data_IF_538757650998
#
_entry.id   IF_538757650998
#
_cell.length_a   1.000
_cell.length_b   1.000
_cell.length_c   1.000
_cell.angle_alpha   90.00
_cell.angle_beta   90.00
_cell.angle_gamma   90.00
#
_symmetry.space_group_name_H-M   'P 1'
#
loop_
_entity.id
_entity.type
_entity.pdbx_description
1 polymer ?
#
# COMPACT_ATOMS: atom_id res chain seq x y z
N UNK A 1 -18.25 -21.50 -15.51
CA UNK A 1 -17.26 -20.52 -14.65
C UNK A 1 -15.77 -20.40 -14.36
N UNK A 2 -14.90 -19.38 -14.48
CA UNK A 2 -13.49 -19.50 -14.72
C UNK A 2 -13.05 -18.62 -13.99
N UNK A 3 -12.13 -18.86 -12.93
CA UNK A 3 -11.09 -18.13 -11.21
C UNK A 3 -10.06 -18.07 -12.14
N UNK A 4 -9.35 -17.01 -12.29
CA UNK A 4 -8.64 -15.95 -12.72
C UNK A 4 -7.63 -15.29 -11.07
N UNK A 5 -6.72 -16.18 -10.97
CA UNK A 5 -6.06 -15.59 -9.83
C UNK A 5 -4.52 -14.84 -10.35
N UNK A 6 -4.45 -13.55 -11.02
CA UNK A 6 -3.49 -12.87 -11.38
C UNK A 6 -2.25 -12.35 -10.42
N UNK A 7 -2.02 -12.44 -9.32
CA UNK A 7 -1.30 -12.10 -8.13
C UNK A 7 -0.59 -13.69 -7.71
N UNK A 8 -0.72 -14.39 -7.88
CA UNK A 8 -0.82 -16.03 -7.09
C UNK A 8 0.80 -16.33 -6.92
N UNK A 9 2.00 -15.83 -7.98
CA UNK A 9 2.98 -16.23 -8.13
C UNK A 9 3.54 -14.59 -7.86
N UNK A 10 3.09 -13.86 -7.61
CA UNK A 10 3.49 -12.45 -7.17
C UNK A 10 4.00 -11.93 -5.84
N UNK A 11 4.58 -11.68 -5.35
CA UNK A 11 5.57 -11.68 -4.32
C UNK A 11 5.03 -9.86 -3.65
N UNK A 12 4.78 -9.55 -2.30
CA UNK A 12 4.76 -8.09 -2.49
C UNK A 12 5.88 -7.26 -2.90
N UNK A 13 6.93 -6.91 -3.14
CA UNK A 13 8.09 -7.06 -4.03
C UNK A 13 7.37 -6.50 -5.54
N UNK A 14 7.26 -7.28 -6.00
CA UNK A 14 6.41 -8.19 -7.06
C UNK A 14 5.06 -7.15 -7.83
N UNK A 15 4.70 -7.15 -6.81
CA UNK A 15 3.16 -6.21 -6.65
C UNK A 15 3.49 -4.94 -6.49
N UNK A 16 4.13 -4.29 -5.83
CA UNK A 16 4.41 -3.10 -5.87
C UNK A 16 5.32 -2.58 -6.89
N UNK A 17 6.40 -3.25 -7.59
CA UNK A 17 6.71 -2.72 -9.46
C UNK A 17 5.51 -3.18 -10.06
N UNK A 18 4.62 -4.01 -10.09
CA UNK A 18 3.38 -3.92 -10.80
C UNK A 18 2.68 -2.52 -10.55
N UNK A 19 2.31 -2.21 -10.00
CA UNK A 19 1.70 -1.09 -9.64
C UNK A 19 2.17 0.47 -10.11
N UNK A 20 3.54 0.48 -9.96
CA UNK A 20 4.06 1.58 -10.48
C UNK A 20 4.11 1.11 -12.30
N UNK A 21 4.49 0.54 -12.82
CA UNK A 21 4.53 -0.47 -14.03
C UNK A 21 2.81 0.10 -15.08
N UNK A 22 1.91 -0.06 -13.93
CA UNK A 22 0.14 0.51 -14.32
C UNK A 22 0.68 1.64 -14.16
N UNK A 23 0.78 2.52 -13.46
CA UNK A 23 0.69 3.95 -12.60
C UNK A 23 -0.67 3.89 -12.17
N UNK A 24 -0.67 2.88 -10.90
CA UNK A 24 -1.93 2.52 -10.36
C UNK A 24 -1.65 3.50 -8.76
N UNK A 25 -2.65 4.61 -8.82
CA UNK A 25 -3.06 5.02 -7.91
C UNK A 25 -3.10 4.42 -6.32
N UNK A 26 -2.13 3.70 -5.66
CA UNK A 26 -2.07 2.79 -4.49
C UNK A 26 -2.44 3.95 -3.34
N UNK A 27 -1.71 5.15 -3.42
CA UNK A 27 -2.18 6.11 -2.20
C UNK A 27 -4.20 6.23 -1.58
N UNK A 28 -4.80 5.86 -3.35
CA UNK A 28 -6.34 5.70 -2.43
C UNK A 28 -6.59 4.17 -1.99
N UNK A 29 -6.07 3.73 -2.09
CA UNK A 29 -5.93 1.87 -1.37
C UNK A 29 -5.82 2.38 0.29
N UNK A 30 -6.76 1.05 0.69
CA UNK A 30 -6.29 1.16 2.41
C UNK A 30 -6.31 -0.21 2.24
N UNK A 31 -5.36 -0.26 3.06
CA UNK A 31 -4.80 -1.44 4.40
C UNK A 31 -4.77 -1.73 5.57
N UNK A 32 -4.58 -0.30 5.76
CA UNK A 32 -4.36 -0.05 7.68
C UNK A 32 -5.90 -0.89 8.38
N UNK A 33 -5.38 -1.02 9.75
CA UNK A 33 -6.57 -1.70 10.01
C UNK A 33 -7.25 -1.20 10.97
N UNK A 34 -6.10 -0.07 11.34
CA UNK A 34 -6.51 1.30 12.11
C UNK A 34 -7.05 2.40 10.96
N UNK A 35 -7.56 2.55 10.50
CA UNK A 35 -7.46 3.99 9.33
C UNK A 35 -7.96 5.34 10.17
N UNK A 36 -7.37 6.12 10.07
CA UNK A 36 -8.10 7.42 10.76
C UNK A 36 -8.75 8.56 9.85
N UNK A 37 -9.65 8.06 9.05
CA UNK A 37 -10.61 8.85 8.17
C UNK A 37 -9.48 9.14 6.55
N UNK A 38 -10.21 9.96 6.14
CA UNK A 38 -9.36 10.05 4.64
C UNK A 38 -9.55 11.72 4.86
N UNK A 39 -8.20 12.34 3.83
CA UNK A 39 -8.23 13.36 3.58
C UNK A 39 -9.32 13.83 2.66
N UNK A 40 -9.08 15.64 2.37
CA UNK A 40 -9.90 16.15 1.39
C UNK A 40 -10.06 15.36 -0.02
N UNK A 41 -9.14 15.00 -0.45
CA UNK A 41 -8.63 14.33 -2.06
C UNK A 41 -9.43 12.94 -1.64
N UNK A 42 -9.49 12.27 -0.19
CA UNK A 42 -10.24 10.89 -0.67
C UNK A 42 -9.17 9.92 -0.34
N UNK A 43 -8.13 10.33 -0.07
CA UNK A 43 -6.78 9.40 0.13
C UNK A 43 -6.47 8.61 1.79
N UNK A 44 -7.21 7.21 1.83
CA UNK A 44 -7.11 7.15 3.32
C UNK A 44 -6.03 7.48 4.12
N UNK A 45 -6.20 8.02 5.56
CA UNK A 45 -5.20 8.39 6.33
C UNK A 45 -5.08 6.52 7.38
N UNK A 46 -3.94 6.32 7.10
CA UNK A 46 -2.97 5.45 8.00
C UNK A 46 -2.51 5.46 8.90
N UNK A 47 -2.54 4.67 10.18
CA UNK A 47 -2.27 4.43 11.71
C UNK A 47 -0.83 4.81 11.32
N UNK A 48 -0.23 4.21 10.82
CA UNK A 48 1.44 3.97 10.52
C UNK A 48 1.93 2.92 11.41
N UNK A 49 1.21 2.06 12.79
CA UNK A 49 1.95 1.40 13.54
C UNK A 49 1.41 -0.12 13.32
N UNK A 50 0.66 -0.36 12.84
CA UNK A 50 -0.46 -1.42 12.70
C UNK A 50 0.45 -2.49 11.34
N UNK A 51 1.07 -3.88 11.94
CA UNK A 51 1.41 -4.59 10.93
C UNK A 51 1.39 -4.71 9.21
N UNK A 52 0.27 -4.18 9.02
CA UNK A 52 -0.21 -3.76 7.62
C UNK A 52 0.54 -2.43 7.44
N UNK A 53 0.72 -1.41 7.91
CA UNK A 53 0.82 -0.12 7.86
C UNK A 53 2.74 -0.49 7.60
N UNK A 54 3.32 -1.19 8.32
CA UNK A 54 4.58 -1.28 8.26
C UNK A 54 5.31 -2.38 7.01
N UNK A 55 4.38 -3.60 7.26
CA UNK A 55 4.82 -4.43 5.98
C UNK A 55 4.22 -3.85 4.52
N UNK A 56 3.53 -2.60 4.36
CA UNK A 56 3.16 -1.56 2.90
C UNK A 56 4.23 -0.64 3.07
N UNK A 57 4.87 -0.11 3.26
CA UNK A 57 5.33 1.05 3.78
C UNK A 57 7.05 0.32 3.35
N UNK A 58 7.55 -1.03 4.06
CA UNK A 58 8.67 -1.53 4.19
C UNK A 58 8.42 -2.09 2.45
N UNK A 59 7.64 -2.36 1.80
CA UNK A 59 7.65 -3.04 0.51
C UNK A 59 7.55 -2.51 -0.25
N UNK A 60 6.85 -0.94 -0.48
CA UNK A 60 6.43 0.19 -0.87
C UNK A 60 7.80 1.03 -1.56
N UNK A 61 8.63 1.11 -0.21
CA UNK A 61 9.68 1.81 -0.23
C UNK A 61 10.97 0.80 -1.05
N UNK A 62 11.34 -0.97 -0.72
CA UNK A 62 12.47 -1.42 -1.45
C UNK A 62 11.85 -1.82 -2.81
N UNK A 63 10.75 -1.94 -2.94
CA UNK A 63 10.45 -2.62 -4.34
C UNK A 63 10.51 -1.07 -5.30
N UNK A 64 9.96 0.21 -4.76
CA UNK A 64 9.56 1.24 -5.72
C UNK A 64 10.43 2.41 -5.59
N UNK A 65 11.13 2.98 -4.52
CA UNK A 65 11.62 3.37 -3.77
C UNK A 65 10.84 5.11 -3.57
N UNK A 66 9.43 4.80 -3.12
CA UNK A 66 8.64 5.83 -2.70
C UNK A 66 7.41 4.80 -1.85
N UNK A 67 7.13 5.56 -1.13
CA UNK A 67 5.57 5.38 -0.73
C UNK A 67 4.63 6.71 -0.34
N UNK A 68 3.61 6.79 -1.46
CA UNK A 68 2.57 8.03 -1.43
C UNK A 68 1.38 8.02 -0.40
N UNK A 69 1.64 6.98 0.29
CA UNK A 69 0.15 6.37 1.77
C UNK A 69 0.69 7.78 2.78
N UNK A 70 -1.01 8.17 2.93
CA UNK A 70 -0.95 9.43 3.89
C UNK A 70 -0.99 8.62 5.22
N UNK A 71 -0.05 8.69 5.99
CA UNK A 71 0.02 8.33 7.56
C UNK A 71 0.08 9.20 8.78
N UNK A 72 -0.99 8.95 9.61
CA UNK A 72 -1.14 9.51 10.97
C UNK A 72 0.58 9.75 11.74
N UNK A 73 1.12 8.73 11.96
CA UNK A 73 2.08 8.30 12.59
C UNK A 73 3.60 7.83 10.97
N UNK A 74 4.66 7.81 11.06
CA UNK A 74 5.37 7.60 9.81
C UNK A 74 5.68 5.90 10.29
N UNK A 75 5.66 5.08 9.87
CA UNK A 75 5.95 3.54 9.95
C UNK A 75 7.09 3.20 10.48
N UNK A 76 7.62 3.13 11.31
CA UNK A 76 8.94 2.64 11.91
C UNK A 76 9.38 0.90 11.46
N UNK A 77 10.97 1.05 10.17
CA UNK A 77 10.72 -0.23 9.33
C UNK A 77 11.92 -0.83 10.52
#
# INVERSE_FOLDING_TARGET
VKVVAPLINLDKRDIAKLLKELNAKYEYSNSCYIPRGFTEDGKPIHCGECESCVRRHRGLIEAIGEDKTVYEVEPKV
#
